data_IF_523561856885
#
_entry.id   IF_523561856885
#
_cell.length_a   1.000
_cell.length_b   1.000
_cell.length_c   1.000
_cell.angle_alpha   90.00
_cell.angle_beta   90.00
_cell.angle_gamma   90.00
#
_symmetry.space_group_name_H-M   'P 1'
#
loop_
_entity.id
_entity.type
_entity.pdbx_description
1 polymer ?
#
# COMPACT_ATOMS: atom_id res chain seq x y z
N UNK A 1 4.51 8.77 -8.46
CA UNK A 1 4.36 7.42 -9.13
C UNK A 1 3.47 7.10 -8.18
N UNK A 2 1.94 6.74 -8.60
CA UNK A 2 1.13 5.92 -7.31
C UNK A 2 0.84 4.56 -7.31
N UNK A 3 1.15 3.85 -6.55
CA UNK A 3 1.35 2.17 -5.82
C UNK A 3 0.03 1.97 -5.33
N UNK A 4 -0.30 0.94 -5.60
CA UNK A 4 -1.24 -0.01 -4.43
C UNK A 4 -0.34 -0.95 -3.61
N UNK A 5 -0.77 -0.80 -2.13
CA UNK A 5 0.46 -1.58 -1.48
C UNK A 5 -1.34 -2.38 -0.63
N UNK A 6 -1.56 -3.91 -0.60
CA UNK A 6 -2.40 -4.49 -0.65
C UNK A 6 -1.31 -5.48 0.60
N UNK A 7 -2.28 -5.80 1.36
CA UNK A 7 -2.05 -6.28 2.71
C UNK A 7 -3.03 -7.32 3.07
N UNK A 8 -2.37 -8.63 3.76
CA UNK A 8 -3.05 -9.77 4.45
C UNK A 8 -2.79 -10.76 5.35
N UNK A 9 -2.75 -10.85 6.10
CA UNK A 9 -2.45 -11.31 7.51
C UNK A 9 -3.27 -12.77 8.18
N UNK A 10 -2.49 -13.83 8.11
CA UNK A 10 -3.24 -15.24 8.73
C UNK A 10 -3.85 -14.62 10.58
N UNK A 11 -4.97 -15.50 10.68
CA UNK A 11 -5.46 -15.07 12.08
C UNK A 11 -4.56 -15.22 13.52
N UNK A 12 -3.62 -15.97 13.21
CA UNK A 12 -2.28 -15.91 13.97
C UNK A 12 -1.42 -14.81 14.28
N UNK A 13 -1.39 -13.84 13.11
CA UNK A 13 -0.88 -12.59 13.24
C UNK A 13 -1.95 -11.38 13.42
N UNK A 14 -2.63 -11.19 13.52
CA UNK A 14 -3.97 -10.42 13.69
C UNK A 14 -3.31 -9.80 15.15
N UNK A 15 -3.58 -9.83 15.51
CA UNK A 15 -3.72 -9.39 17.23
C UNK A 15 -2.47 -8.33 17.20
N UNK A 16 -0.78 -8.67 16.42
CA UNK A 16 0.28 -8.57 16.73
C UNK A 16 0.08 -7.25 15.54
N UNK A 17 -0.41 -7.45 14.56
CA UNK A 17 -0.46 -6.54 13.09
C UNK A 17 -1.39 -5.38 13.98
N UNK A 18 -2.31 -5.52 13.99
CA UNK A 18 -4.00 -5.19 14.68
C UNK A 18 -2.98 -4.00 16.36
N UNK A 19 -2.20 -4.34 17.09
CA UNK A 19 -1.31 -3.83 17.98
C UNK A 19 -0.38 -2.63 17.40
N UNK A 20 0.43 -3.56 16.50
CA UNK A 20 1.50 -2.67 15.70
C UNK A 20 0.83 -1.10 15.23
N UNK A 21 -0.27 -1.18 14.67
CA UNK A 21 -1.57 -0.41 14.22
C UNK A 21 -1.70 0.84 14.64
N UNK A 22 -1.98 0.31 15.91
CA UNK A 22 -3.05 0.88 17.42
C UNK A 22 -1.51 1.87 17.66
N UNK A 23 -0.37 1.24 17.93
CA UNK A 23 0.97 1.96 18.44
C UNK A 23 1.28 2.73 17.23
N UNK A 24 1.59 2.50 15.93
CA UNK A 24 2.04 3.28 15.13
C UNK A 24 1.93 4.52 14.20
N UNK A 25 0.03 4.05 14.12
CA UNK A 25 -0.93 4.48 13.50
C UNK A 25 -0.63 4.33 11.60
N UNK A 26 0.57 3.34 11.59
CA UNK A 26 0.79 2.95 10.69
C UNK A 26 0.66 3.97 9.27
N UNK A 27 1.51 5.06 9.33
CA UNK A 27 2.04 5.88 8.75
C UNK A 27 3.13 5.52 8.34
N UNK A 28 3.34 5.76 7.09
CA UNK A 28 4.68 5.67 5.81
C UNK A 28 5.75 6.29 6.18
N UNK A 29 6.55 6.06 5.86
CA UNK A 29 8.36 7.17 6.30
C UNK A 29 7.97 8.55 5.39
N UNK A 30 8.66 9.16 5.27
CA UNK A 30 8.48 10.81 4.78
C UNK A 30 8.68 11.15 3.59
N UNK A 31 8.90 10.24 2.85
CA UNK A 31 9.10 10.23 1.28
C UNK A 31 8.25 9.43 0.38
N UNK A 32 6.79 8.83 1.75
CA UNK A 32 5.85 8.14 0.67
C UNK A 32 4.28 8.92 1.99
N UNK A 33 3.75 9.26 0.68
CA UNK A 33 2.54 9.97 0.63
C UNK A 33 1.65 8.99 0.80
N UNK A 34 1.01 8.63 2.10
CA UNK A 34 -0.51 8.18 2.22
C UNK A 34 -1.64 8.95 1.83
N UNK A 35 -2.33 8.23 0.32
CA UNK A 35 -3.65 8.81 -0.43
C UNK A 35 -4.55 8.02 0.35
N UNK A 36 -4.80 7.39 0.60
CA UNK A 36 -5.72 6.66 1.10
C UNK A 36 -5.57 5.42 1.64
N UNK A 37 -6.18 4.62 2.62
CA UNK A 37 -6.23 3.48 2.92
C UNK A 37 -7.69 3.02 3.46
N UNK A 38 -8.19 1.69 3.27
CA UNK A 38 -9.03 1.06 3.78
C UNK A 38 -8.71 -0.58 3.72
N UNK A 39 -9.30 -1.07 5.10
CA UNK A 39 -9.56 -2.15 5.50
C UNK A 39 -10.42 -3.19 5.23
N UNK A 40 -10.87 -4.56 5.00
CA UNK A 40 -11.53 -5.42 5.32
C UNK A 40 -12.47 -5.21 6.14
N UNK A 41 -13.53 -5.66 6.01
CA UNK A 41 -14.62 -5.18 7.31
C UNK A 41 -14.43 -7.00 7.94
N UNK A 42 -13.97 -7.72 7.55
CA UNK A 42 -13.60 -8.92 7.98
C UNK A 42 -12.48 -9.34 9.01
N UNK A 43 -11.61 -8.27 8.96
CA UNK A 43 -10.08 -8.17 9.65
C UNK A 43 -9.50 -8.81 8.83
N UNK A 44 -9.02 -8.90 7.80
CA UNK A 44 -8.36 -10.21 6.61
C UNK A 44 -7.20 -9.65 6.18
N UNK A 45 -6.83 -7.78 6.12
CA UNK A 45 -5.94 -6.92 5.29
C UNK A 45 -6.72 -5.55 4.64
N UNK A 46 -6.49 -5.51 3.85
CA UNK A 46 -6.76 -4.08 3.30
C UNK A 46 -5.99 -3.53 1.90
N UNK A 47 -5.99 -2.59 1.93
CA UNK A 47 -5.00 -1.98 0.67
C UNK A 47 -4.85 -0.41 0.85
N UNK A 48 -4.04 0.37 0.37
CA UNK A 48 -3.67 1.81 0.62
C UNK A 48 -3.04 2.07 -0.92
N UNK A 49 -3.20 3.32 -1.11
CA UNK A 49 -2.72 4.05 -2.18
C UNK A 49 -1.70 4.80 -1.83
N UNK A 50 -0.88 4.59 -2.42
CA UNK A 50 0.60 5.62 -2.16
C UNK A 50 1.48 6.26 -3.12
N UNK A 51 1.69 7.52 -2.78
CA UNK A 51 2.52 8.48 -3.82
C UNK A 51 4.35 7.89 -3.03
N UNK A 52 4.91 7.80 -4.35
CA UNK A 52 6.63 8.15 -4.14
C UNK A 52 7.27 8.17 -5.48
N UNK A 53 8.48 8.95 -5.30
CA UNK A 53 9.54 8.57 -6.41
C UNK A 53 10.55 7.88 -5.78
N UNK A 54 10.28 7.31 -4.50
CA UNK A 54 12.02 6.99 -3.72
C UNK A 54 11.35 5.38 -3.74
N UNK A 55 11.55 4.36 -4.02
CA UNK A 55 11.77 2.89 -4.24
C UNK A 55 12.29 2.14 -2.54
N UNK A 56 13.34 3.22 -2.78
CA UNK A 56 14.04 2.14 -1.31
C UNK A 56 13.34 2.89 -0.15
N UNK A 57 12.39 3.85 -0.09
CA UNK A 57 11.22 4.35 1.15
C UNK A 57 10.35 3.88 1.20
N UNK A 58 9.61 2.80 -0.08
CA UNK A 58 8.31 2.02 0.52
C UNK A 58 8.94 0.49 0.64
N UNK A 59 10.16 -0.09 0.39
CA UNK A 59 10.99 -1.10 0.31
C UNK A 59 11.17 -1.00 2.21
N UNK A 60 11.35 0.54 2.18
CA UNK A 60 11.48 0.51 3.92
C UNK A 60 10.30 0.24 4.96
N UNK A 61 9.20 1.26 3.71
CA UNK A 61 8.04 0.97 4.77
C UNK A 61 7.10 -0.82 4.75
N UNK A 62 7.53 -1.57 3.48
CA UNK A 62 7.30 -2.87 3.60
C UNK A 62 7.66 -3.50 4.75
N UNK A 63 9.23 -3.44 4.47
CA UNK A 63 10.40 -3.98 5.96
C UNK A 63 9.19 -3.78 7.27
N UNK A 64 8.92 -2.71 7.50
CA UNK A 64 8.72 -2.49 8.48
C UNK A 64 7.25 -3.60 9.24
N UNK A 65 6.64 -3.99 7.92
CA UNK A 65 5.19 -5.04 8.22
C UNK A 65 5.10 -6.12 8.09
N UNK A 66 6.07 -6.55 7.17
CA UNK A 66 5.70 -7.78 6.39
C UNK A 66 6.09 -9.01 7.02
N UNK A 67 6.84 -8.84 8.21
CA UNK A 67 7.27 -9.79 9.27
C UNK A 67 5.88 -10.21 10.32
N UNK A 68 4.89 -9.46 10.12
CA UNK A 68 3.32 -9.54 10.34
C UNK A 68 2.38 -10.00 9.13
N UNK A 69 2.55 -9.55 7.98
CA UNK A 69 1.50 -9.37 7.25
C UNK A 69 2.21 -10.04 5.85
N UNK A 70 1.23 -9.53 4.84
CA UNK A 70 2.09 -10.61 3.17
C UNK A 70 1.88 -9.23 2.87
N UNK A 71 2.49 -8.75 2.35
CA UNK A 71 2.38 -7.57 1.22
C UNK A 71 2.83 -7.58 -0.45
N UNK A 72 1.78 -7.35 -1.23
CA UNK A 72 2.10 -6.88 -2.25
C UNK A 72 1.89 -5.82 -2.73
N UNK A 73 2.90 -5.41 -3.43
CA UNK A 73 2.82 -3.77 -3.73
C UNK A 73 2.96 -3.55 -5.64
N UNK A 74 1.88 -2.83 -6.28
CA UNK A 74 2.19 -2.89 -7.39
C UNK A 74 1.49 -1.11 -8.29
N UNK A 75 2.31 -1.12 -9.04
CA UNK A 75 2.72 0.29 -9.51
C UNK A 75 1.27 0.09 -10.18
N UNK A 76 0.64 1.53 -10.14
CA UNK A 76 -0.80 1.72 -10.52
C UNK A 76 -0.75 3.60 -11.32
N UNK A 77 -1.82 3.73 -12.25
CA UNK A 77 -1.96 5.22 -12.48
C UNK A 77 -3.12 5.22 -13.06
N UNK A 78 -3.93 6.51 -12.91
CA UNK A 78 -5.40 6.84 -12.89
C UNK A 78 -5.74 6.69 -14.26
N UNK A 79 -6.57 7.45 -14.40
CA UNK A 79 -7.96 7.24 -15.60
C UNK A 79 -6.80 8.22 -17.11
N UNK A 80 -6.49 9.30 -16.42
CA UNK A 80 -5.67 10.19 -16.99
C UNK A 80 -4.48 10.22 -18.06
N UNK A 81 -4.06 9.37 -16.85
CA UNK A 81 -2.42 8.78 -17.71
C UNK A 81 -2.53 7.72 -18.21
N UNK A 82 -3.36 7.19 -18.31
CA UNK A 82 -3.61 5.85 -18.87
C UNK A 82 -4.45 5.98 -20.57
N UNK A 83 -5.42 7.25 -20.60
CA UNK A 83 -5.86 7.50 -21.23
C UNK A 83 -5.27 8.42 -22.23
N UNK A 84 -4.18 8.94 -22.10
CA UNK A 84 -3.06 9.37 -23.02
C UNK A 84 -2.45 8.36 -24.02
N UNK A 85 -1.94 7.39 -22.78
CA UNK A 85 -1.18 6.48 -23.59
C UNK A 85 -1.76 5.57 -24.85
N UNK A 86 -3.47 5.31 -24.42
CA UNK A 86 -4.44 4.95 -24.79
C UNK A 86 -4.98 5.81 -26.05
N UNK A 87 -4.91 7.00 -26.10
CA UNK A 87 -5.28 7.74 -27.21
C UNK A 87 -3.99 7.60 -28.44
N UNK A 88 -2.69 7.73 -27.83
CA UNK A 88 -2.08 7.33 -28.65
C UNK A 88 -1.47 6.29 -29.26
N UNK A 89 -1.93 5.15 -28.35
CA UNK A 89 -1.96 3.65 -29.59
C UNK A 89 -3.02 3.17 -30.33
N UNK A 90 -4.68 3.93 -29.95
CA UNK A 90 -5.93 3.43 -30.36
C UNK A 90 -6.75 4.53 -31.01
N UNK A 91 -6.42 5.86 -30.61
CA UNK A 91 -6.45 6.85 -31.26
C UNK A 91 -6.18 7.78 -32.29
#
# INVERSE_FOLDING_TARGET
MLFKMAWTHSPEARDKTIKQFIETGGMPPENVGLISRYHNLDGTGGFAILESADAAALADYALDWNGLIEIVITPIMDDETIGGVLSKKFG
#
